data_IF_450798941795
#
_entry.id   IF_450798941795
#
_cell.length_a   1.000
_cell.length_b   1.000
_cell.length_c   1.000
_cell.angle_alpha   90.00
_cell.angle_beta   90.00
_cell.angle_gamma   90.00
#
_symmetry.space_group_name_H-M   'P 1'
#
loop_
_entity.id
_entity.type
_entity.pdbx_description
1 polymer ?
#
# COMPACT_ATOMS: atom_id res chain seq x y z
N UNK A 1 -19.08 2.53 -11.32
CA UNK A 1 -17.48 2.32 -12.22
C UNK A 1 -18.13 3.00 -13.64
N UNK A 2 -16.86 3.33 -14.31
CA UNK A 2 -17.12 4.08 -15.88
C UNK A 2 -15.72 3.53 -16.30
N UNK A 3 -15.83 2.91 -17.43
CA UNK A 3 -14.52 2.37 -18.38
C UNK A 3 -15.06 3.43 -19.74
N UNK A 4 -13.68 3.84 -19.62
CA UNK A 4 -13.71 5.01 -21.12
C UNK A 4 -12.77 4.25 -21.94
N UNK A 5 -13.26 4.15 -23.20
CA UNK A 5 -12.23 3.52 -24.01
C UNK A 5 -11.19 4.42 -24.81
N UNK A 6 -10.14 4.23 -25.01
CA UNK A 6 -9.25 4.85 -25.89
C UNK A 6 -8.75 4.11 -26.89
N UNK A 7 -9.11 5.10 -28.23
CA UNK A 7 -9.42 4.44 -29.58
C UNK A 7 -8.25 4.23 -30.47
N UNK A 8 -7.98 3.14 -30.64
CA UNK A 8 -6.58 2.73 -31.66
C UNK A 8 -5.67 2.35 -30.57
N UNK A 9 -5.64 2.06 -29.33
CA UNK A 9 -4.49 1.80 -28.27
C UNK A 9 -4.83 0.51 -27.48
N UNK A 10 -3.26 0.27 -26.83
CA UNK A 10 -3.18 -1.25 -25.91
C UNK A 10 -2.90 -0.38 -24.19
N UNK A 11 -3.39 -1.34 -23.44
CA UNK A 11 -2.97 -1.04 -22.46
C UNK A 11 -4.31 -0.19 -21.43
N UNK A 12 -3.88 0.31 -19.87
CA UNK A 12 -4.14 0.68 -19.14
C UNK A 12 -3.49 2.43 -18.52
N UNK A 13 -4.30 3.66 -19.08
CA UNK A 13 -3.64 5.11 -18.68
C UNK A 13 -3.65 5.80 -17.90
N UNK A 14 -5.60 5.84 -17.05
CA UNK A 14 -5.35 6.69 -16.02
C UNK A 14 -6.78 6.16 -15.46
N UNK A 15 -6.34 6.19 -14.00
CA UNK A 15 -7.24 5.43 -13.21
C UNK A 15 -7.78 6.58 -12.36
N UNK A 16 -9.09 6.87 -11.25
CA UNK A 16 -9.50 7.85 -10.62
C UNK A 16 -10.86 6.99 -9.95
N UNK A 17 -10.44 7.04 -8.22
CA UNK A 17 -11.52 6.97 -7.48
C UNK A 17 -11.76 7.84 -6.87
N UNK A 18 -13.25 7.94 -6.36
CA UNK A 18 -13.78 9.14 -5.33
C UNK A 18 -14.96 8.96 -4.90
N UNK A 19 -15.32 9.26 -3.79
CA UNK A 19 -15.79 9.37 -2.56
C UNK A 19 -17.06 10.30 -3.24
N UNK A 20 -18.65 9.87 -2.76
CA UNK A 20 -19.70 10.70 -2.95
C UNK A 20 -19.98 11.21 -4.11
N UNK A 21 -19.52 10.69 -5.52
CA UNK A 21 -19.85 11.40 -6.71
C UNK A 21 -21.13 10.95 -7.71
N UNK A 22 -21.72 11.93 -7.80
CA UNK A 22 -22.51 11.63 -8.58
C UNK A 22 -24.15 10.50 -8.33
N UNK A 23 -23.90 10.61 -6.91
CA UNK A 23 -24.89 10.04 -5.63
C UNK A 23 -24.38 8.46 -5.75
N UNK A 24 -23.14 8.54 -6.13
CA UNK A 24 -23.01 7.25 -5.35
C UNK A 24 -21.39 6.97 -4.40
N UNK A 25 -21.62 6.27 -3.34
CA UNK A 25 -20.84 6.24 -2.26
C UNK A 25 -19.40 6.30 -2.73
N UNK A 26 -18.77 5.30 -4.08
CA UNK A 26 -17.85 4.90 -4.36
C UNK A 26 -17.90 5.27 -5.68
N UNK A 27 -17.14 6.01 -6.59
CA UNK A 27 -17.24 5.86 -7.86
C UNK A 27 -15.48 5.99 -7.98
N UNK A 28 -15.19 4.83 -9.39
CA UNK A 28 -14.09 4.81 -10.07
C UNK A 28 -14.51 5.03 -11.46
N UNK A 29 -13.01 5.62 -12.20
CA UNK A 29 -13.34 6.31 -13.30
C UNK A 29 -11.90 5.67 -14.00
N UNK A 30 -11.83 4.59 -15.04
CA UNK A 30 -10.84 3.80 -15.71
C UNK A 30 -10.57 4.31 -17.52
N UNK A 31 -9.50 4.39 -17.64
CA UNK A 31 -9.19 4.42 -19.29
C UNK A 31 -8.49 3.28 -20.27
N UNK A 32 -8.85 2.99 -20.53
CA UNK A 32 -8.61 1.41 -21.56
C UNK A 32 -8.21 1.33 -22.37
N UNK A 33 -7.36 1.49 -23.43
CA UNK A 33 -7.14 0.93 -24.80
C UNK A 33 -7.84 -0.22 -25.30
N UNK A 34 -8.80 0.27 -26.50
CA UNK A 34 -9.46 -0.50 -27.89
C UNK A 34 -8.96 -1.81 -28.03
N UNK A 35 -7.54 -2.19 -27.63
CA UNK A 35 -6.50 -2.88 -28.43
C UNK A 35 -6.37 -4.19 -27.04
N UNK A 36 -6.59 -3.55 -26.18
CA UNK A 36 -6.25 -4.33 -24.59
C UNK A 36 -6.07 -5.58 -24.69
N UNK A 37 -5.70 -6.42 -24.45
CA UNK A 37 -5.48 -7.92 -24.76
C UNK A 37 -6.14 -8.18 -23.28
N UNK A 38 -6.90 -9.17 -22.86
CA UNK A 38 -6.88 -9.68 -21.49
C UNK A 38 -5.81 -10.56 -21.18
N UNK A 39 -4.68 -10.49 -21.54
CA UNK A 39 -3.29 -10.44 -20.62
C UNK A 39 -2.51 -9.07 -20.41
N UNK A 40 -2.92 -8.18 -20.87
CA UNK A 40 -2.30 -6.74 -20.67
C UNK A 40 -2.92 -6.66 -19.40
N UNK A 41 -4.76 -6.96 -19.16
CA UNK A 41 -6.07 -6.35 -18.37
C UNK A 41 -5.31 -6.94 -17.05
N UNK A 42 -4.46 -8.69 -16.84
CA UNK A 42 -4.35 -9.42 -16.35
C UNK A 42 -2.98 -9.03 -15.50
N UNK A 43 -2.06 -8.31 -16.57
CA UNK A 43 -0.76 -7.92 -15.97
C UNK A 43 -0.77 -6.39 -15.33
N UNK A 44 -2.06 -5.98 -15.95
CA UNK A 44 -1.77 -4.09 -15.45
C UNK A 44 -2.44 -4.23 -13.68
N UNK A 45 -2.11 -3.01 -12.84
CA UNK A 45 -2.25 -3.00 -11.64
C UNK A 45 -3.18 -2.01 -11.63
N UNK A 46 -3.61 -0.88 -12.07
CA UNK A 46 -4.38 0.31 -12.32
C UNK A 46 -5.94 0.04 -11.66
N UNK A 47 -6.34 -0.71 -12.17
CA UNK A 47 -8.05 -1.34 -11.31
C UNK A 47 -7.92 -1.74 -10.36
N UNK A 48 -6.69 -2.48 -10.07
CA UNK A 48 -6.78 -3.16 -8.45
C UNK A 48 -6.23 -2.17 -7.21
N UNK A 49 -5.60 -1.35 -7.68
CA UNK A 49 -4.88 0.27 -7.39
C UNK A 49 -6.33 0.73 -6.94
N UNK A 50 -6.87 1.13 -8.11
CA UNK A 50 -8.04 2.46 -8.17
C UNK A 50 -9.27 1.49 -7.12
N UNK A 51 -9.87 -0.07 -6.61
CA UNK A 51 -10.44 -0.30 -6.61
C UNK A 51 -10.05 0.01 -4.56
N UNK A 52 -8.55 -0.28 -3.77
CA UNK A 52 -8.04 -0.50 -2.93
C UNK A 52 -8.60 0.92 -2.32
N UNK A 53 -8.42 1.85 -2.68
CA UNK A 53 -9.18 3.13 -2.29
C UNK A 53 -10.31 3.44 -2.19
N UNK A 54 -11.19 2.50 -2.44
CA UNK A 54 -12.60 2.35 -1.63
C UNK A 54 -12.51 2.08 -0.34
N UNK A 55 -11.59 1.49 0.06
CA UNK A 55 -11.37 0.62 1.42
C UNK A 55 -10.83 1.47 2.67
N UNK A 56 -11.01 2.79 2.35
CA UNK A 56 -10.17 3.96 3.15
C UNK A 56 -10.87 5.16 3.11
N UNK A 57 -11.30 5.85 4.61
CA UNK A 57 -11.67 7.44 3.92
C UNK A 57 -10.81 8.04 3.03
N UNK A 58 -11.42 9.02 2.74
CA UNK A 58 -10.68 10.09 2.11
C UNK A 58 -10.61 11.15 3.18
N UNK A 59 -9.33 11.71 2.91
CA UNK A 59 -8.23 12.59 4.05
C UNK A 59 -8.07 13.70 3.81
N UNK A 60 -7.52 15.08 4.17
CA UNK A 60 -6.94 15.77 4.20
C UNK A 60 -6.06 15.97 2.75
N UNK A 61 -5.55 16.93 1.91
CA UNK A 61 -4.64 17.05 1.35
C UNK A 61 -3.33 16.51 1.62
N UNK A 62 -3.00 17.00 2.46
CA UNK A 62 -1.97 16.57 3.03
C UNK A 62 -1.45 15.37 3.34
N UNK A 63 -2.33 14.46 3.44
CA UNK A 63 -2.23 12.97 4.04
C UNK A 63 -1.94 12.23 3.24
N UNK A 64 -2.53 12.73 2.12
CA UNK A 64 -3.62 11.64 0.39
C UNK A 64 -1.93 10.72 0.25
N UNK A 65 -0.63 11.18 0.89
CA UNK A 65 0.34 9.93 0.82
C UNK A 65 0.04 8.86 1.25
N UNK A 66 -0.77 8.59 2.07
CA UNK A 66 -1.29 7.72 3.12
C UNK A 66 -2.74 7.06 2.11
N UNK A 67 -3.23 7.06 0.89
CA UNK A 67 -4.52 6.95 0.45
C UNK A 67 -3.31 6.05 -0.53
N UNK A 68 -2.94 6.84 -1.37
CA UNK A 68 -1.57 6.48 -2.52
C UNK A 68 -0.75 5.00 -1.72
N UNK A 69 -0.17 5.49 -0.61
CA UNK A 69 0.48 4.71 -0.06
C UNK A 69 0.26 3.03 0.17
N UNK A 70 -1.13 3.17 0.76
CA UNK A 70 -1.98 1.79 0.84
C UNK A 70 -2.15 1.54 -0.30
N UNK A 71 -2.61 1.88 -1.29
CA UNK A 71 -3.02 1.08 -2.80
C UNK A 71 -1.60 0.55 -2.98
N UNK A 72 -0.43 1.25 -3.14
CA UNK A 72 0.42 0.78 -4.11
C UNK A 72 1.45 0.05 -2.12
N UNK A 73 1.02 -0.41 -1.83
CA UNK A 73 1.36 -2.12 -0.96
C UNK A 73 0.07 -2.83 -0.66
N UNK A 74 -0.93 -2.46 -0.64
CA UNK A 74 -2.32 -3.57 -0.78
C UNK A 74 -2.30 -4.16 -1.87
N UNK A 75 -2.44 -3.14 -3.27
CA UNK A 75 -2.80 -4.38 -4.66
C UNK A 75 -1.96 -5.26 -4.76
N UNK A 76 -0.55 -5.35 -4.70
CA UNK A 76 0.09 -6.04 -5.50
C UNK A 76 -0.09 -7.48 -4.45
N UNK A 77 -0.08 -7.40 -2.95
CA UNK A 77 -0.47 -8.29 -2.01
C UNK A 77 -1.80 -8.82 -1.85
N UNK A 78 -3.00 -8.30 -2.21
CA UNK A 78 -3.99 -8.87 -2.52
C UNK A 78 -4.29 -9.86 -3.65
N UNK A 79 -3.83 -9.10 -4.80
CA UNK A 79 -3.62 -9.94 -5.94
C UNK A 79 -2.72 -11.80 -5.62
N UNK A 80 -1.54 -11.59 -4.55
CA UNK A 80 -0.50 -12.78 -4.56
C UNK A 80 -1.99 -13.53 -3.44
N UNK A 81 -2.48 -12.95 -2.75
CA UNK A 81 -3.22 -13.36 -1.65
C UNK A 81 -4.98 -14.01 -2.43
N UNK A 82 -5.37 -13.56 -3.74
CA UNK A 82 -6.13 -14.22 -4.56
C UNK A 82 -5.66 -15.49 -5.79
N UNK A 83 -4.20 -15.11 -5.58
CA UNK A 83 -3.51 -15.91 -6.72
C UNK A 83 -3.01 -15.52 -7.31
N UNK A 84 -3.08 -14.31 -7.77
CA UNK A 84 -2.66 -14.16 -9.63
C UNK A 84 -1.73 -13.20 -9.84
N UNK A 85 -1.29 -12.79 -8.63
CA UNK A 85 0.36 -12.70 -8.67
C UNK A 85 1.67 -13.85 -7.97
N UNK A 86 2.51 -14.14 -8.40
CA UNK A 86 3.48 -14.86 -7.50
C UNK A 86 4.32 -13.76 -6.38
N UNK A 87 4.34 -14.63 -5.53
CA UNK A 87 5.12 -13.63 -4.04
C UNK A 87 6.25 -13.02 -4.20
N UNK A 88 7.52 -14.11 -4.99
CA UNK A 88 8.83 -13.67 -4.98
C UNK A 88 8.34 -12.24 -6.11
N UNK A 89 7.70 -12.33 -6.98
CA UNK A 89 7.03 -11.13 -7.79
C UNK A 89 7.03 -10.01 -7.18
N UNK A 90 5.75 -9.63 -6.25
CA UNK A 90 6.00 -8.57 -5.45
C UNK A 90 6.73 -8.11 -4.79
N UNK A 91 7.57 -9.19 -4.37
CA UNK A 91 9.00 -9.10 -3.54
C UNK A 91 9.90 -8.25 -3.86
N UNK A 92 10.64 -8.91 -4.92
CA UNK A 92 11.48 -8.11 -6.34
C UNK A 92 10.63 -6.76 -6.42
N UNK A 93 9.67 -6.40 -6.51
CA UNK A 93 8.93 -5.16 -6.78
C UNK A 93 9.12 -4.15 -6.16
N UNK A 94 8.76 -4.36 -4.34
CA UNK A 94 8.87 -3.63 -3.32
C UNK A 94 10.31 -3.48 -3.39
N UNK A 95 11.40 -4.81 -3.46
CA UNK A 95 12.99 -4.14 -3.07
C UNK A 95 13.65 -2.68 -3.75
N UNK A 96 12.63 -3.17 -5.06
CA UNK A 96 13.16 -1.99 -6.16
C UNK A 96 12.44 -0.77 -6.23
N UNK A 97 11.10 -0.76 -5.14
CA UNK A 97 10.53 -0.02 -5.93
C UNK A 97 10.36 0.74 -4.03
N UNK A 98 10.51 0.39 -3.25
CA UNK A 98 10.81 1.18 -1.68
C UNK A 98 12.05 2.52 -1.73
N UNK A 99 13.26 1.86 -1.75
CA UNK A 99 14.15 2.91 -1.92
C UNK A 99 13.71 4.40 -2.72
N UNK A 100 12.16 4.30 -3.91
CA UNK A 100 12.21 5.69 -4.20
C UNK A 100 11.47 6.04 -3.30
N UNK A 101 10.76 5.48 -1.93
CA UNK A 101 9.68 6.05 -0.62
C UNK A 101 11.26 6.97 0.26
N UNK A 102 12.06 6.57 0.04
CA UNK A 102 13.30 7.07 1.03
C UNK A 102 13.34 9.08 1.15
N UNK A 103 13.40 9.61 2.02
CA UNK A 103 13.66 11.20 1.84
C UNK A 103 14.63 11.57 1.10
N UNK A 104 14.74 12.52 0.70
CA UNK A 104 16.31 13.39 0.31
C UNK A 104 16.33 14.50 0.79
N UNK A 105 17.47 14.97 0.39
CA UNK A 105 18.08 16.06 1.11
C UNK A 105 16.93 17.20 1.00
N UNK A 106 16.37 17.84 1.96
CA UNK A 106 14.97 18.81 1.94
C UNK A 106 13.75 18.49 2.31
N UNK A 107 13.71 17.00 2.28
CA UNK A 107 12.34 16.67 2.62
C UNK A 107 12.29 16.52 4.31
N UNK A 108 10.71 16.88 4.40
CA UNK A 108 10.19 17.42 5.39
C UNK A 108 8.70 16.80 6.45
N UNK A 109 9.25 15.29 6.23
CA UNK A 109 8.12 14.18 6.44
C UNK A 109 6.64 14.20 5.34
N UNK A 110 6.32 13.00 5.53
CA UNK A 110 5.08 13.00 4.46
C UNK A 110 4.23 13.46 4.60
N UNK A 111 3.80 14.30 5.29
CA UNK A 111 2.60 15.62 5.75
C UNK A 111 3.09 16.93 4.85
N UNK A 112 4.34 16.76 4.84
CA UNK A 112 5.24 18.02 4.09
C UNK A 112 6.22 17.78 2.92
N UNK A 113 5.94 16.51 2.27
CA UNK A 113 6.61 16.43 1.08
C UNK A 113 5.76 15.51 0.19
N UNK A 114 5.42 15.94 -0.74
CA UNK A 114 4.41 15.86 -1.66
C UNK A 114 4.70 15.23 -3.23
N UNK A 115 6.01 14.51 -3.09
CA UNK A 115 6.72 14.48 -4.16
C UNK A 115 6.08 12.57 -4.61
N UNK A 116 6.24 12.44 -5.98
CA UNK A 116 5.77 11.20 -6.19
C UNK A 116 5.60 9.83 -5.73
N UNK A 117 7.48 10.07 -5.55
CA UNK A 117 8.33 8.89 -4.52
C UNK A 117 7.70 8.69 -2.56
N UNK A 118 7.58 10.07 -2.54
CA UNK A 118 7.19 10.03 -1.33
C UNK A 118 5.62 9.82 -0.89
N UNK A 119 4.96 10.01 -1.90
CA UNK A 119 3.31 9.80 -1.90
C UNK A 119 2.77 8.30 -2.21
N UNK A 120 3.57 8.02 -3.56
CA UNK A 120 3.31 6.18 -3.46
C UNK A 120 4.22 5.40 -2.70
N UNK A 121 5.83 5.49 -2.76
CA UNK A 121 6.76 4.62 -2.13
C UNK A 121 7.44 4.94 -0.44
N UNK A 122 7.20 6.27 -0.50
CA UNK A 122 7.06 6.60 0.94
C UNK A 122 5.65 6.10 1.91
N UNK A 123 4.43 6.26 1.59
CA UNK A 123 3.94 6.06 2.14
C UNK A 123 3.46 3.98 1.93
N UNK A 124 3.92 3.40 0.75
CA UNK A 124 4.00 1.94 1.03
C UNK A 124 5.36 1.46 2.04
N UNK A 125 6.27 2.30 2.32
CA UNK A 125 7.03 2.46 3.09
C UNK A 125 6.41 2.18 4.61
N UNK A 126 6.25 2.98 4.69
CA UNK A 126 5.36 3.27 6.15
C UNK A 126 4.29 2.33 6.04
N UNK A 127 3.69 1.32 5.32
CA UNK A 127 2.75 0.08 5.64
C UNK A 127 3.57 -0.54 5.50
N UNK A 128 4.52 -0.82 4.90
CA UNK A 128 5.24 -2.34 4.99
C UNK A 128 6.22 -2.15 6.69
N UNK A 129 6.32 -1.10 6.96
CA UNK A 129 7.22 -0.83 8.43
C UNK A 129 6.12 -0.97 9.57
N UNK A 130 4.99 -0.87 9.16
CA UNK A 130 4.22 -0.70 10.33
C UNK A 130 3.49 -2.44 10.08
N UNK A 131 3.43 -3.00 9.16
CA UNK A 131 3.02 -4.32 9.27
C UNK A 131 3.47 -5.33 9.90
N UNK A 132 5.07 -5.25 9.97
CA UNK A 132 6.23 -5.99 10.10
C UNK A 132 6.04 -5.28 11.68
N UNK A 133 6.18 -4.38 11.85
CA UNK A 133 6.06 -4.08 13.57
C UNK A 133 4.95 -4.38 14.17
N UNK A 134 3.64 -4.29 13.39
CA UNK A 134 2.30 -5.08 14.36
C UNK A 134 2.70 -6.31 14.34
N UNK A 135 3.00 -6.96 13.16
CA UNK A 135 3.21 -8.64 14.10
C UNK A 135 4.70 -9.15 14.33
N UNK A 136 5.72 -8.27 14.86
CA UNK A 136 6.22 -7.97 15.20
C UNK A 136 5.63 -8.13 16.86
N UNK A 137 4.63 -6.89 17.27
CA UNK A 137 4.27 -6.69 18.76
C UNK A 137 3.55 -8.13 18.71
N UNK A 138 2.48 -8.17 18.02
CA UNK A 138 1.62 -9.17 18.16
C UNK A 138 2.03 -11.06 17.82
N UNK A 139 3.25 -11.20 17.56
CA UNK A 139 4.07 -12.23 17.51
C UNK A 139 2.75 -12.97 16.82
N UNK A 140 3.29 -12.19 15.21
CA UNK A 140 2.04 -12.32 14.27
C UNK A 140 1.01 -13.05 14.02
N UNK A 141 -0.16 -12.68 15.14
CA UNK A 141 -1.06 -12.98 14.85
C UNK A 141 -1.87 -12.08 14.51
N UNK A 142 -1.34 -10.79 14.37
CA UNK A 142 -2.00 -9.32 13.72
C UNK A 142 -1.30 -8.80 12.90
N UNK A 143 -1.52 -7.97 11.61
CA UNK A 143 -0.87 -7.23 10.81
C UNK A 143 -1.89 -6.10 10.25
N UNK A 144 -0.98 -4.98 10.05
CA UNK A 144 -1.92 -3.94 8.87
C UNK A 144 -3.38 -4.65 8.22
N UNK A 145 -3.37 -5.43 7.71
CA UNK A 145 -4.61 -5.60 7.50
C UNK A 145 -5.56 -5.82 8.13
N UNK A 146 -5.38 -6.35 9.42
CA UNK A 146 -6.35 -6.43 10.27
C UNK A 146 -7.00 -4.54 10.68
N UNK A 147 -5.65 -4.22 11.02
CA UNK A 147 -6.10 -2.51 11.48
C UNK A 147 -7.22 -1.87 9.97
N UNK A 148 -6.56 -2.59 8.93
CA UNK A 148 -7.58 -1.54 7.78
C UNK A 148 -8.92 -2.13 7.86
N UNK A 149 -9.03 -3.67 8.27
CA UNK A 149 -10.43 -4.33 7.81
C UNK A 149 -11.37 -3.64 9.37
N UNK A 150 -10.59 -3.37 10.23
CA UNK A 150 -11.03 -2.56 11.31
C UNK A 150 -11.54 -1.20 10.98
N UNK A 151 -10.82 -0.55 10.13
CA UNK A 151 -11.35 0.69 9.82
C UNK A 151 -12.47 0.77 8.88
N UNK A 152 -12.42 0.56 8.13
CA UNK A 152 -13.34 -0.27 7.10
C UNK A 152 -14.93 -0.60 7.86
N UNK A 153 -15.00 -1.06 8.99
CA UNK A 153 -15.60 -1.82 9.89
C UNK A 153 -15.87 -0.74 10.94
N UNK A 154 -15.69 0.41 11.27
CA UNK A 154 -15.76 1.34 11.86
C UNK A 154 -16.76 2.46 10.93
N UNK A 155 -16.38 2.29 9.76
CA UNK A 155 -17.65 3.24 8.29
C UNK A 155 -16.39 3.93 7.73
N UNK A 156 -15.09 3.97 7.53
CA UNK A 156 -14.09 4.09 7.26
C UNK A 156 -13.79 3.86 5.78
N UNK A 157 -14.98 4.39 5.21
CA UNK A 157 -14.58 4.04 3.47
C UNK A 157 -15.08 5.76 2.84
N UNK A 158 -14.48 5.40 1.21
CA UNK A 158 -14.01 6.33 0.00
C UNK A 158 -15.35 7.72 0.62
N UNK A 159 -16.28 7.55 0.67
CA UNK A 159 -17.42 8.14 1.23
C UNK A 159 -17.63 9.01 2.34
N UNK A 160 -16.71 8.87 3.26
CA UNK A 160 -16.25 9.48 4.14
C UNK A 160 -15.00 10.27 4.50
N UNK A 161 -15.44 11.63 5.12
CA UNK A 161 -13.89 12.52 5.12
C UNK A 161 -13.43 12.25 6.52
N UNK A 162 -12.46 12.08 7.30
CA UNK A 162 -11.80 11.42 7.74
C UNK A 162 -10.76 12.03 8.69
N UNK A 163 -9.89 12.49 9.75
CA UNK A 163 -8.65 13.22 9.78
C UNK A 163 -7.86 11.36 9.62
N UNK A 164 -6.54 11.60 9.40
CA UNK A 164 -5.80 10.43 9.42
C UNK A 164 -5.87 9.75 10.47
N UNK A 165 -5.85 10.53 12.21
CA UNK A 165 -5.09 9.90 13.51
C UNK A 165 -6.43 9.14 13.79
N UNK A 166 -7.40 9.54 13.24
CA UNK A 166 -8.70 8.33 13.73
C UNK A 166 -8.77 7.29 12.73
N UNK A 167 -8.47 7.37 11.90
CA UNK A 167 -8.26 5.55 11.38
C UNK A 167 -6.96 5.09 11.72
N UNK A 168 -5.63 5.80 12.15
CA UNK A 168 -5.12 5.14 12.95
C UNK A 168 -5.06 4.75 14.58
N UNK A 169 -6.09 5.53 15.14
CA UNK A 169 -6.64 5.05 15.96
C UNK A 169 -7.31 3.88 16.23
N UNK A 170 -7.91 3.81 15.19
CA UNK A 170 -9.03 2.56 15.02
C UNK A 170 -8.01 1.18 14.68
N UNK A 171 -7.04 1.36 13.90
CA UNK A 171 -5.94 0.15 13.18
C UNK A 171 -5.13 -0.35 14.51
N UNK A 172 -4.40 1.03 15.47
CA UNK A 172 -3.88 0.66 16.56
C UNK A 172 -5.07 -0.15 17.61
N UNK A 173 -6.00 0.09 18.25
CA UNK A 173 -6.96 -0.33 18.99
C UNK A 173 -7.01 -1.59 18.82
N UNK A 174 -7.43 -2.06 17.22
CA UNK A 174 -7.39 -3.84 16.64
C UNK A 174 -6.67 -4.37 16.84
N UNK A 175 -5.30 -3.97 16.66
CA UNK A 175 -4.01 -4.71 16.57
C UNK A 175 -3.45 -4.64 18.20
N UNK A 176 -4.59 -3.91 18.87
CA UNK A 176 -3.67 -4.21 20.58
C UNK A 176 -2.43 -3.32 20.79
N UNK A 177 -1.83 -2.68 19.27
CA UNK A 177 -0.69 -1.74 19.65
C UNK A 177 -0.65 -0.16 19.59
N UNK A 178 0.25 0.26 19.87
CA UNK A 178 0.31 1.58 19.00
C UNK A 178 1.67 1.96 18.22
N UNK A 179 1.78 1.33 16.74
CA UNK A 179 2.17 1.25 16.09
C UNK A 179 2.41 2.22 15.40
N UNK A 180 0.61 2.43 14.75
CA UNK A 180 0.40 3.23 13.75
C UNK A 180 0.59 4.67 14.19
N UNK A 181 0.11 4.95 15.14
CA UNK A 181 -0.12 6.42 15.47
C UNK A 181 1.46 7.30 16.08
N UNK A 182 2.27 5.77 16.68
CA UNK A 182 3.46 6.46 17.43
C UNK A 182 4.46 6.32 15.68
N UNK A 183 4.57 5.94 14.73
CA UNK A 183 4.76 5.66 13.60
C UNK A 183 4.36 7.21 13.09
N UNK A 184 3.50 7.14 13.06
CA UNK A 184 2.94 8.54 11.86
C UNK A 184 3.09 9.97 12.86
N UNK A 185 3.27 10.10 13.73
CA UNK A 185 3.70 11.10 14.87
C UNK A 185 5.03 11.39 14.35
N UNK A 186 6.07 10.51 14.15
CA UNK A 186 7.55 10.46 13.71
C UNK A 186 7.63 10.70 12.32
N UNK A 187 6.77 9.98 11.27
CA UNK A 187 7.30 10.38 10.07
C UNK A 187 6.30 11.33 9.32
N UNK A 188 5.27 11.43 9.73
CA UNK A 188 4.23 12.89 9.62
C UNK A 188 5.26 13.98 9.09
N UNK A 189 6.18 14.78 9.89
CA UNK A 189 6.77 15.75 9.87
C UNK A 189 8.39 15.52 10.11
N UNK A 190 8.63 14.46 10.22
CA UNK A 190 10.18 14.15 10.20
C UNK A 190 10.71 13.08 9.30
N UNK A 191 12.29 13.53 8.01
CA UNK A 191 12.02 12.26 7.04
C UNK A 191 12.72 11.36 7.45
N UNK A 192 12.23 10.41 7.98
CA UNK A 192 12.51 8.97 8.46
C UNK A 192 13.17 8.12 7.08
N UNK A 193 14.75 7.73 7.65
CA UNK A 193 15.12 6.78 6.53
C UNK A 193 14.96 5.42 7.18
N UNK A 194 14.58 4.58 6.39
CA UNK A 194 14.80 3.00 6.98
C UNK A 194 15.78 2.35 6.34
N UNK A 195 16.49 2.03 7.16
CA UNK A 195 17.37 0.17 6.61
C UNK A 195 17.07 -0.61 5.94
N UNK A 196 16.78 -0.31 4.79
CA UNK A 196 16.06 -1.59 3.99
C UNK A 196 17.16 -2.71 3.72
N UNK A 197 18.44 -2.69 3.55
CA UNK A 197 19.27 -3.49 3.68
C UNK A 197 19.31 -4.70 5.16
N UNK A 198 18.71 -3.48 5.93
CA UNK A 198 18.38 -4.55 7.59
C UNK A 198 17.03 -5.33 7.17
N UNK A 199 15.95 -4.88 6.72
CA UNK A 199 14.64 -4.77 6.78
C UNK A 199 14.73 -6.12 5.58
N UNK A 200 15.40 -5.97 4.54
CA UNK A 200 14.99 -6.94 3.99
C UNK A 200 15.74 -8.62 4.57
N UNK A 201 16.95 -8.38 4.67
CA UNK A 201 17.51 -9.28 5.26
C UNK A 201 17.05 -10.04 6.56
N UNK A 202 16.44 -9.55 7.25
CA UNK A 202 15.25 -9.62 8.21
C UNK A 202 14.05 -10.73 8.18
N UNK A 203 13.50 -9.77 6.83
CA UNK A 203 13.08 -10.28 5.90
C UNK A 203 13.42 -12.03 5.23
N UNK A 204 14.28 -11.95 5.38
CA UNK A 204 15.11 -12.87 4.63
C UNK A 204 14.94 -12.89 3.25
N UNK A 205 14.74 -12.03 2.60
CA UNK A 205 14.36 -11.34 1.27
C UNK A 205 15.75 -11.22 0.55
N UNK A 206 16.64 -11.82 -0.57
CA UNK A 206 17.70 -11.61 -1.38
C UNK A 206 17.61 -11.25 -2.30
N UNK A 207 18.15 -10.40 -3.54
CA UNK A 207 18.37 -10.77 -5.00
C UNK A 207 18.98 -11.39 -5.62
N UNK A 208 17.99 -11.89 -6.14
CA UNK A 208 18.94 -13.17 -7.43
C UNK A 208 18.13 -12.69 -8.93
N UNK A 209 19.46 -12.03 -9.92
CA UNK A 209 19.27 -11.47 -10.93
C UNK A 209 17.95 -10.77 -10.63
N UNK A 210 17.04 -11.02 -11.39
CA UNK A 210 15.55 -9.81 -11.79
C UNK A 210 14.88 -10.25 -10.61
N UNK A 211 14.87 -11.61 -9.71
CA UNK A 211 13.92 -11.74 -9.21
C UNK A 211 14.76 -11.83 -7.65
N UNK A 212 13.65 -12.49 -6.63
CA UNK A 212 14.11 -12.72 -5.19
C UNK A 212 14.20 -13.86 -5.13
N UNK A 213 15.43 -14.20 -4.24
CA UNK A 213 15.22 -15.93 -3.29
C UNK A 213 14.80 -15.47 -1.27
N UNK A 214 14.15 -16.40 -1.29
CA UNK A 214 13.78 -16.66 0.25
C UNK A 214 14.62 -17.69 0.91
N UNK A 215 15.12 -17.07 2.15
CA UNK A 215 15.95 -17.42 3.42
C UNK A 215 14.91 -17.66 4.31
N UNK A 216 14.54 -19.30 4.19
CA UNK A 216 13.75 -20.27 5.42
C UNK A 216 14.23 -19.56 6.76
N UNK A 217 15.51 -19.29 6.91
CA UNK A 217 15.81 -19.17 8.51
C UNK A 217 16.07 -17.88 8.92
N UNK A 218 15.80 -17.23 7.99
CA UNK A 218 15.86 -15.24 8.46
C UNK A 218 15.05 -14.84 9.31
N UNK A 219 14.92 -14.37 10.58
CA UNK A 219 14.25 -14.00 11.36
C UNK A 219 12.46 -13.38 11.53
N UNK A 220 12.62 -12.89 10.22
CA UNK A 220 11.35 -12.86 10.08
C UNK A 220 10.48 -13.46 8.53
N UNK A 221 11.25 -14.44 8.36
CA UNK A 221 10.64 -15.50 7.07
C UNK A 221 9.57 -15.15 7.85
N UNK A 222 8.83 -15.90 8.64
CA UNK A 222 7.24 -16.29 8.61
C UNK A 222 6.71 -14.89 8.46
N UNK A 223 6.80 -13.83 8.95
CA UNK A 223 6.31 -12.70 8.66
C UNK A 223 6.02 -12.12 7.35
N UNK A 224 7.47 -12.80 6.79
CA UNK A 224 7.15 -12.00 5.07
C UNK A 224 6.46 -13.41 4.58
N UNK A 225 6.12 -14.68 4.79
CA UNK A 225 5.18 -15.58 4.17
C UNK A 225 3.82 -14.99 4.54
N UNK A 226 3.67 -14.87 6.28
CA UNK A 226 2.49 -14.64 6.57
C UNK A 226 1.29 -13.05 5.99
N UNK A 227 2.33 -12.24 4.94
CA UNK A 227 1.90 -10.80 4.63
C UNK A 227 1.27 -11.38 3.37
N UNK A 228 1.98 -12.45 2.25
CA UNK A 228 1.58 -12.82 1.15
C UNK A 228 1.00 -14.15 1.30
N UNK A 229 0.35 -14.33 2.39
CA UNK A 229 -0.59 -16.12 2.40
C UNK A 229 -1.68 -15.68 2.17
N UNK A 230 -1.93 -17.13 1.40
CA UNK A 230 -3.35 -16.94 0.80
C UNK A 230 -4.77 -17.29 2.07
#
# INVERSE_FOLDING_TARGET
MLVVPEAGRDGVFHGTTWGGRDGFDGFTRISVGQNTTAQELADDWMMTHELTHMAFPDLPDENHWMEEGIATYVEPIARVQAGELDAKRIWSDMMEGMPKGEPKPGDEGLDRTHTWGRTYWGGALFCLVADVNIRKETGDRKGFQDALRAIVTAGGTIDREWPLERALEIGDKETGTHVLTTMYRQWSTNPVEVDLPVLWKSLGIRRAGDTVEFDTHAPLAAVRTSITRR
#
